data_IF_815742041000
#
_entry.id   IF_815742041000
#
_cell.length_a   1.000
_cell.length_b   1.000
_cell.length_c   1.000
_cell.angle_alpha   90.00
_cell.angle_beta   90.00
_cell.angle_gamma   90.00
#
_symmetry.space_group_name_H-M   'P 1'
#
loop_
_entity.id
_entity.type
_entity.pdbx_description
1 polymer ?
#
# COMPACT_ATOMS: atom_id res chain seq x y z
N UNK A 1 3.50 25.02 10.45
CA UNK A 1 2.21 24.14 10.11
C UNK A 1 2.40 23.56 8.42
N UNK A 2 3.68 23.39 7.93
CA UNK A 2 3.54 23.40 6.56
C UNK A 2 4.21 21.73 6.33
N UNK A 3 5.17 21.11 7.06
CA UNK A 3 5.68 19.89 7.07
C UNK A 3 4.41 18.58 6.88
N UNK A 4 3.49 18.68 8.29
CA UNK A 4 2.55 17.66 8.03
C UNK A 4 1.49 18.05 6.69
N UNK A 5 1.42 19.06 6.41
CA UNK A 5 0.45 19.24 5.46
C UNK A 5 1.00 18.74 3.98
N UNK A 6 1.86 18.31 4.01
CA UNK A 6 2.52 18.39 2.51
C UNK A 6 2.81 16.83 2.43
N UNK A 7 3.05 16.27 3.14
CA UNK A 7 2.99 14.63 3.57
C UNK A 7 1.55 13.59 3.46
N UNK A 8 0.61 15.08 3.76
CA UNK A 8 -0.96 14.25 3.75
C UNK A 8 -1.40 14.57 2.67
N UNK A 9 -0.83 15.08 1.63
CA UNK A 9 -1.32 15.43 0.47
C UNK A 9 -0.59 13.84 -0.59
N UNK A 10 0.46 13.68 -0.35
CA UNK A 10 1.14 12.81 -0.56
C UNK A 10 0.51 11.51 -0.46
N UNK A 11 0.15 11.15 0.77
CA UNK A 11 -0.13 10.26 1.01
C UNK A 11 -1.43 9.82 0.64
N UNK A 12 -2.03 10.70 0.26
CA UNK A 12 -3.43 10.46 -0.45
C UNK A 12 -3.43 9.73 -2.05
N UNK A 13 -2.23 9.32 -2.84
CA UNK A 13 -2.25 9.43 -3.91
C UNK A 13 -1.20 8.90 -3.58
N UNK A 14 -0.62 7.25 -3.79
CA UNK A 14 0.37 6.69 -4.38
C UNK A 14 1.05 7.11 -5.60
N UNK A 15 2.23 7.36 -6.21
CA UNK A 15 2.51 7.59 -7.46
C UNK A 15 2.35 6.57 -8.50
N UNK A 16 1.96 6.91 -9.52
CA UNK A 16 1.96 6.05 -10.86
C UNK A 16 3.14 4.88 -10.67
N UNK A 17 4.35 5.68 -10.69
CA UNK A 17 6.03 4.58 -10.65
C UNK A 17 5.71 3.49 -9.49
N UNK A 18 4.64 3.88 -8.73
CA UNK A 18 4.23 2.70 -7.66
C UNK A 18 3.64 1.63 -8.01
N UNK A 19 2.97 1.40 -9.05
CA UNK A 19 2.16 0.48 -9.55
C UNK A 19 2.33 -0.86 -9.94
N UNK A 20 3.47 -0.89 -10.55
CA UNK A 20 4.06 -2.14 -10.88
C UNK A 20 4.71 -2.67 -9.28
N UNK A 21 5.35 -2.32 -8.71
CA UNK A 21 5.77 -2.72 -7.74
C UNK A 21 4.41 -3.23 -6.66
N UNK A 22 3.61 -2.38 -6.59
CA UNK A 22 2.19 -2.69 -5.68
C UNK A 22 1.40 -3.91 -6.25
N UNK A 23 1.42 -4.46 -7.95
CA UNK A 23 0.62 -4.95 -8.19
C UNK A 23 1.67 -6.34 -8.23
N UNK A 24 2.99 -6.23 -8.18
CA UNK A 24 3.98 -7.56 -7.80
C UNK A 24 3.48 -8.27 -6.31
N UNK A 25 3.94 -7.09 -5.18
CA UNK A 25 3.41 -7.55 -3.89
C UNK A 25 1.43 -7.94 -3.58
N UNK A 26 0.53 -7.41 -4.53
CA UNK A 26 0.04 -8.03 -4.60
C UNK A 26 -0.61 -9.05 -4.86
N UNK A 27 0.09 -9.44 -6.21
CA UNK A 27 0.24 -10.69 -6.78
C UNK A 27 0.76 -11.93 -5.72
N UNK A 28 1.88 -11.14 -5.18
CA UNK A 28 2.29 -12.83 -3.63
C UNK A 28 1.24 -12.73 -3.10
N UNK A 29 0.74 -12.10 -2.22
CA UNK A 29 -0.63 -11.74 -1.43
C UNK A 29 -1.69 -13.39 -1.93
N UNK A 30 -1.90 -12.85 -2.99
CA UNK A 30 -3.05 -13.48 -3.59
C UNK A 30 -2.83 -14.67 -3.61
N UNK A 31 -1.39 -15.33 -3.67
CA UNK A 31 -1.09 -16.36 -3.90
C UNK A 31 -1.20 -17.05 -2.14
N UNK A 32 -0.53 -15.89 -1.33
CA UNK A 32 -0.17 -16.83 -0.17
C UNK A 32 -1.86 -17.11 0.40
N UNK A 33 -3.13 -15.88 0.15
CA UNK A 33 -4.52 -16.11 0.53
C UNK A 33 -5.22 -17.47 0.10
N UNK A 34 -4.84 -17.53 -1.32
CA UNK A 34 -5.80 -18.41 -2.30
C UNK A 34 -7.56 -17.55 -2.46
N UNK A 35 -7.06 -16.58 -2.47
CA UNK A 35 -8.48 -16.31 -2.54
C UNK A 35 -9.62 -16.43 -1.05
N UNK A 36 -9.16 -16.52 -0.33
CA UNK A 36 -10.16 -16.81 0.64
C UNK A 36 -10.53 -15.95 1.43
N UNK A 37 -9.74 -15.06 1.68
CA UNK A 37 -10.58 -13.58 1.63
C UNK A 37 -9.62 -12.28 1.08
N UNK A 38 -10.03 -10.81 1.15
CA UNK A 38 -9.53 -9.88 0.47
C UNK A 38 -8.66 -9.58 0.92
N UNK A 39 -7.83 -8.78 0.02
CA UNK A 39 -6.39 -8.13 0.62
C UNK A 39 -6.54 -6.88 1.25
N UNK A 40 -6.14 -6.91 2.47
CA UNK A 40 -6.16 -5.39 3.38
C UNK A 40 -4.98 -4.90 3.30
N UNK A 41 -4.81 -3.40 3.07
CA UNK A 41 -3.62 -2.89 2.81
C UNK A 41 -2.42 -3.20 4.87
N UNK A 42 -2.75 -3.85 5.59
CA UNK A 42 -2.12 -4.56 6.56
C UNK A 42 -1.46 -6.08 5.93
N UNK A 43 -1.66 -6.65 5.01
CA UNK A 43 -0.86 -7.69 4.14
C UNK A 43 0.12 -6.89 3.78
N UNK A 44 0.25 -5.93 2.87
CA UNK A 44 1.30 -5.26 2.27
C UNK A 44 2.07 -4.90 2.89
N UNK A 45 1.59 -4.20 4.33
CA UNK A 45 2.55 -3.52 5.58
C UNK A 45 3.80 -4.98 5.37
N UNK A 46 2.77 -6.28 6.28
CA UNK A 46 3.43 -7.23 6.51
C UNK A 46 4.29 -7.99 5.87
N UNK A 47 3.74 -7.86 4.01
CA UNK A 47 4.97 -8.34 3.23
C UNK A 47 6.57 -7.41 3.14
N UNK A 48 5.85 -6.58 3.15
CA UNK A 48 7.14 -5.69 3.31
C UNK A 48 8.25 -5.51 4.18
N UNK A 49 7.40 -5.79 5.39
CA UNK A 49 8.56 -5.83 6.84
C UNK A 49 8.79 -7.21 7.07
N UNK A 50 8.29 -8.32 6.66
CA UNK A 50 8.58 -9.92 6.77
C UNK A 50 9.39 -10.25 5.89
N UNK A 51 9.85 -9.72 4.12
CA UNK A 51 10.63 -9.93 2.95
C UNK A 51 11.32 -8.97 3.33
N UNK A 52 11.76 -8.08 4.40
CA UNK A 52 12.74 -6.92 4.74
C UNK A 52 12.86 -5.90 3.53
N UNK A 53 12.13 -5.77 2.86
CA UNK A 53 11.96 -4.94 1.43
C UNK A 53 12.40 -3.28 2.17
N UNK A 54 13.60 -2.91 1.36
CA UNK A 54 14.38 -1.39 2.14
C UNK A 54 14.18 -0.21 0.87
N UNK A 55 13.99 0.95 1.42
CA UNK A 55 14.04 1.84 0.05
C UNK A 55 12.44 2.90 0.47
N UNK A 56 13.00 3.91 -0.54
CA UNK A 56 12.45 4.94 -0.30
C UNK A 56 11.12 4.47 -0.85
N UNK A 57 10.85 3.80 -1.84
CA UNK A 57 9.50 3.08 -2.88
C UNK A 57 8.93 2.69 -1.67
N UNK A 58 9.66 1.74 -0.69
CA UNK A 58 8.84 0.91 0.08
C UNK A 58 7.95 1.73 1.31
N UNK A 59 9.03 2.71 1.69
CA UNK A 59 8.34 3.51 2.73
C UNK A 59 7.25 4.23 2.29
N UNK A 60 7.40 5.04 1.45
CA UNK A 60 6.03 5.61 0.52
C UNK A 60 5.02 4.67 0.32
N UNK A 61 4.99 3.27 0.21
CA UNK A 61 3.96 2.23 0.20
C UNK A 61 3.04 1.89 1.45
N UNK A 62 4.55 1.97 2.90
CA UNK A 62 3.65 2.10 3.80
C UNK A 62 3.41 3.13 4.43
N UNK A 63 3.52 4.13 4.31
CA UNK A 63 2.70 5.56 4.10
C UNK A 63 1.46 5.50 3.87
N UNK A 64 1.37 5.07 2.74
CA UNK A 64 0.37 5.23 1.99
C UNK A 64 -0.51 4.41 2.18
N UNK A 65 -0.09 2.63 2.77
CA UNK A 65 -1.58 1.48 3.48
C UNK A 65 -1.57 2.36 4.98
N UNK A 66 -0.77 2.95 5.53
CA UNK A 66 -0.92 3.23 6.69
C UNK A 66 -2.33 4.95 6.82
N UNK A 67 -2.08 5.50 6.01
CA UNK A 67 -2.99 6.44 5.89
C UNK A 67 -4.47 5.87 5.15
N UNK A 68 -4.50 5.06 4.79
CA UNK A 68 -5.52 4.41 3.80
C UNK A 68 -6.30 3.88 5.06
N UNK A 69 -5.76 2.87 6.12
CA UNK A 69 -6.00 2.46 7.02
C UNK A 69 -6.84 3.48 7.86
N UNK A 70 -5.95 4.88 8.58
CA UNK A 70 -6.23 5.94 9.00
C UNK A 70 -7.89 6.44 8.57
N UNK A 71 -8.35 6.26 7.32
CA UNK A 71 -9.35 6.94 6.62
C UNK A 71 -10.22 5.92 6.29
N UNK A 72 -10.16 4.35 7.30
CA UNK A 72 -11.33 3.74 7.70
C UNK A 72 -11.06 2.70 6.69
N UNK A 73 -10.67 2.90 5.73
CA UNK A 73 -10.22 2.15 4.55
C UNK A 73 -9.04 0.82 4.86
N UNK A 74 -9.66 -0.28 5.05
CA UNK A 74 -8.84 -1.36 5.45
C UNK A 74 -8.24 -2.59 4.21
N UNK A 75 -9.39 -2.92 3.60
CA UNK A 75 -9.45 -3.50 2.16
C UNK A 75 -8.74 -2.57 0.95
N UNK A 76 -8.11 -3.61 0.04
CA UNK A 76 -7.43 -2.42 -0.98
C UNK A 76 -8.17 -2.91 -2.04
N UNK A 77 -8.61 -1.95 -2.46
CA UNK A 77 -10.39 -2.14 -3.45
C UNK A 77 -9.59 -1.76 -5.06
N UNK A 78 -9.50 -3.00 -5.61
CA UNK A 78 -8.52 -3.11 -7.05
C UNK A 78 -9.16 -1.51 -7.96
N UNK A 79 -10.08 -1.09 -7.78
CA UNK A 79 -11.16 0.09 -8.15
C UNK A 79 -10.04 1.37 -7.80
N UNK A 80 -9.15 1.56 -6.74
CA UNK A 80 -8.18 2.81 -6.78
C UNK A 80 -7.01 2.45 -7.24
N UNK A 81 -6.17 1.65 -7.89
CA UNK A 81 -5.50 1.05 -9.00
C UNK A 81 -6.48 1.12 -10.38
N UNK A 82 -6.97 2.46 -10.16
CA UNK A 82 -7.17 2.63 -11.59
C UNK A 82 -6.30 2.96 -12.91
N UNK A 83 -5.96 2.45 -14.10
CA UNK A 83 -5.33 2.18 -14.91
C UNK A 83 -5.14 3.71 -15.79
#
# INVERSE_FOLDING_TARGET
MSYFQNHFKEAQHISPSHHDLIKRIIKEIEQSIKGKRKIMYSDIINLIIRENYRGKMFNEIILWCNYKIKQGKYNVLIEHIKF
#
